data_IF_677267198654
#
_entry.id   IF_677267198654
#
_cell.length_a   1.000
_cell.length_b   1.000
_cell.length_c   1.000
_cell.angle_alpha   90.00
_cell.angle_beta   90.00
_cell.angle_gamma   90.00
#
_symmetry.space_group_name_H-M   'P 1'
#
loop_
_entity.id
_entity.type
_entity.pdbx_description
1 polymer ?
#
# COMPACT_ATOMS: atom_id res chain seq x y z
N UNK A 1 17.13 -12.51 -0.95
CA UNK A 1 18.02 -11.06 -0.56
C UNK A 1 17.08 -10.08 -1.04
N UNK A 2 16.48 -9.90 -1.51
CA UNK A 2 15.30 -8.72 -1.86
C UNK A 2 14.00 -8.14 -1.25
N UNK A 3 13.53 -9.14 -0.39
CA UNK A 3 12.71 -8.95 0.47
C UNK A 3 12.65 -8.23 1.64
N UNK A 4 13.43 -8.41 2.01
CA UNK A 4 14.20 -7.84 3.42
C UNK A 4 14.35 -6.07 3.33
N UNK A 5 14.61 -5.49 2.33
CA UNK A 5 14.33 -4.79 2.03
C UNK A 5 13.26 -3.85 1.36
N UNK A 6 12.23 -4.54 1.28
CA UNK A 6 10.96 -4.05 0.93
C UNK A 6 9.97 -3.68 2.43
N UNK A 7 10.04 -4.50 3.16
CA UNK A 7 9.61 -4.42 4.66
C UNK A 7 10.55 -2.91 5.43
N UNK A 8 11.81 -3.08 5.12
CA UNK A 8 12.98 -1.80 5.54
C UNK A 8 12.10 -0.76 4.99
N UNK A 9 12.03 -0.87 3.65
CA UNK A 9 11.26 0.60 2.72
C UNK A 9 10.55 1.32 3.04
N UNK A 10 9.45 0.63 3.82
CA UNK A 10 8.35 1.15 4.67
C UNK A 10 8.57 1.91 5.81
N UNK A 11 9.81 1.43 6.48
CA UNK A 11 10.26 1.36 7.68
C UNK A 11 11.54 2.76 7.61
N UNK A 12 11.90 2.56 6.87
CA UNK A 12 13.26 3.78 6.41
C UNK A 12 12.70 5.06 6.31
N UNK A 13 11.69 5.56 6.66
CA UNK A 13 11.16 7.03 6.43
C UNK A 13 11.13 7.19 7.82
N UNK A 14 11.12 6.71 9.14
CA UNK A 14 11.04 7.15 10.40
C UNK A 14 12.87 7.95 10.91
N UNK A 15 13.94 7.90 10.62
CA UNK A 15 14.88 9.20 11.06
C UNK A 15 14.53 9.89 9.95
N UNK A 16 14.38 11.11 10.97
CA UNK A 16 15.00 12.38 11.04
C UNK A 16 15.24 12.91 12.02
N UNK A 17 16.46 12.92 12.72
CA UNK A 17 16.99 13.64 13.92
C UNK A 17 16.35 15.13 13.90
N UNK A 18 15.64 15.05 15.58
CA UNK A 18 15.59 16.78 15.65
C UNK A 18 15.18 16.76 17.26
N UNK A 19 16.01 16.93 18.04
CA UNK A 19 15.82 17.81 18.93
C UNK A 19 14.43 18.47 20.06
N UNK A 20 13.49 16.86 20.58
CA UNK A 20 13.01 16.98 21.56
C UNK A 20 13.29 16.02 22.66
N UNK A 21 14.04 16.19 23.85
CA UNK A 21 14.78 14.77 24.56
C UNK A 21 13.48 13.99 25.38
N UNK A 22 12.82 14.63 25.18
CA UNK A 22 11.78 13.46 26.17
C UNK A 22 11.03 12.96 25.33
N UNK A 23 9.86 13.19 24.13
CA UNK A 23 9.06 11.92 23.31
C UNK A 23 9.51 11.75 22.65
N UNK A 24 11.21 11.71 22.09
CA UNK A 24 12.25 11.29 21.65
C UNK A 24 12.66 9.93 22.39
N UNK A 25 12.96 9.89 23.45
CA UNK A 25 13.69 8.88 24.45
C UNK A 25 12.43 7.69 24.97
N UNK A 26 11.47 8.28 25.24
CA UNK A 26 10.06 7.80 25.04
C UNK A 26 10.15 6.86 23.95
N UNK A 27 9.55 7.14 22.67
CA UNK A 27 9.53 6.68 21.70
C UNK A 27 10.63 5.68 21.56
N UNK A 28 12.15 5.85 21.91
CA UNK A 28 13.32 4.86 21.17
C UNK A 28 13.18 4.05 22.37
N UNK A 29 13.19 3.88 23.65
CA UNK A 29 12.90 3.20 24.59
C UNK A 29 11.91 2.15 24.33
N UNK A 30 10.90 2.14 24.20
CA UNK A 30 9.55 1.73 23.29
C UNK A 30 10.24 0.49 22.55
N UNK A 31 10.98 1.62 21.33
CA UNK A 31 10.87 0.49 20.04
C UNK A 31 12.17 -0.15 20.45
N UNK A 32 13.03 -0.11 21.70
CA UNK A 32 14.25 -0.48 21.69
C UNK A 32 13.54 -2.19 22.73
N UNK A 33 12.90 -1.61 23.81
CA UNK A 33 11.88 -3.11 24.39
C UNK A 33 10.93 -4.20 22.85
N UNK A 34 10.10 -3.02 22.77
CA UNK A 34 9.17 -3.79 20.99
C UNK A 34 11.01 -5.19 20.31
N UNK A 35 11.82 -4.59 20.39
CA UNK A 35 13.02 -5.01 18.99
C UNK A 35 13.35 -6.08 20.37
N UNK A 36 13.63 -6.21 21.73
CA UNK A 36 13.98 -7.36 22.20
C UNK A 36 13.04 -7.98 22.86
N UNK A 37 11.38 -8.05 21.93
CA UNK A 37 10.41 -8.85 22.41
C UNK A 37 10.05 -8.71 23.66
N UNK A 38 10.29 -7.85 24.26
CA UNK A 38 10.20 -7.31 26.16
C UNK A 38 8.67 -6.31 25.73
N UNK A 39 7.50 -7.36 25.35
CA UNK A 39 6.56 -6.67 25.56
C UNK A 39 5.96 -5.60 27.22
N UNK A 40 6.13 -6.43 27.92
CA UNK A 40 6.45 -6.19 29.37
C UNK A 40 6.53 -4.77 29.27
N UNK A 41 7.92 -4.47 29.28
CA UNK A 41 8.92 -3.53 29.60
C UNK A 41 8.57 -2.53 28.51
N UNK A 42 8.08 -2.82 27.09
CA UNK A 42 7.33 -1.97 26.38
C UNK A 42 5.91 -0.65 26.86
N UNK A 43 5.16 -2.00 27.36
CA UNK A 43 3.72 -1.14 28.20
C UNK A 43 4.25 -0.81 29.13
N UNK A 44 5.24 -0.79 30.01
CA UNK A 44 5.64 -0.30 30.86
C UNK A 44 5.81 0.87 30.78
N UNK A 45 6.55 1.70 29.72
CA UNK A 45 7.19 2.98 29.27
C UNK A 45 6.45 3.58 28.66
N UNK A 46 5.18 2.76 27.92
CA UNK A 46 3.86 4.03 27.54
C UNK A 46 3.35 4.22 28.66
N UNK A 47 2.79 3.11 29.33
CA UNK A 47 1.90 3.49 30.65
C UNK A 47 2.83 4.95 31.45
N UNK A 48 3.98 4.79 31.54
CA UNK A 48 4.80 5.95 32.43
C UNK A 48 4.80 7.37 31.32
N UNK A 49 5.45 7.22 30.02
CA UNK A 49 4.65 8.22 29.29
C UNK A 49 3.90 8.87 29.24
N UNK A 50 2.35 8.27 29.16
CA UNK A 50 0.94 8.89 29.34
C UNK A 50 0.53 9.20 30.38
N UNK A 51 1.32 9.14 32.10
CA UNK A 51 1.09 9.95 32.65
C UNK A 51 1.81 11.31 32.50
N UNK A 52 2.88 11.20 31.94
CA UNK A 52 3.22 12.52 31.93
C UNK A 52 2.40 13.45 30.67
N UNK A 53 2.40 12.87 29.44
CA UNK A 53 1.96 13.53 28.13
C UNK A 53 0.96 13.03 27.99
N UNK A 54 -0.08 12.87 28.09
CA UNK A 54 -1.76 12.23 27.98
C UNK A 54 -2.44 12.84 27.22
N UNK A 55 -2.11 13.59 26.28
CA UNK A 55 -2.53 14.98 25.10
C UNK A 55 -1.46 14.56 23.85
N UNK A 56 -0.09 13.58 24.08
CA UNK A 56 0.63 13.77 23.08
C UNK A 56 -0.07 12.78 21.99
N UNK A 57 0.42 13.42 20.82
CA UNK A 57 -0.42 12.30 19.60
C UNK A 57 0.96 11.53 19.25
N UNK A 58 2.11 11.68 19.40
CA UNK A 58 3.28 10.51 19.57
C UNK A 58 3.07 9.41 20.15
N UNK A 59 2.51 10.00 21.34
CA UNK A 59 2.40 9.02 22.82
C UNK A 59 1.29 7.65 21.78
N UNK A 60 0.19 8.90 21.20
CA UNK A 60 -0.68 7.84 20.64
C UNK A 60 -0.33 7.13 19.48
N UNK A 61 0.55 7.15 18.72
CA UNK A 61 1.33 6.78 17.60
C UNK A 61 2.47 5.64 17.82
N UNK A 62 2.55 5.67 19.15
CA UNK A 62 3.63 4.84 20.05
C UNK A 62 2.51 3.46 20.42
N UNK A 63 1.57 4.09 20.99
CA UNK A 63 0.68 3.03 21.44
C UNK A 63 -0.06 2.24 20.00
N UNK A 64 -0.48 2.97 19.22
CA UNK A 64 -0.92 1.98 18.01
C UNK A 64 0.05 0.86 17.55
N UNK A 65 1.29 1.92 16.98
CA UNK A 65 2.63 0.74 16.75
C UNK A 65 2.53 -0.81 17.44
N UNK A 66 2.60 -0.05 18.96
CA UNK A 66 3.09 -1.15 19.88
C UNK A 66 1.50 -2.16 19.73
N UNK A 67 0.59 -1.89 19.75
CA UNK A 67 -0.81 -2.93 19.69
C UNK A 67 -0.90 -4.05 18.46
N UNK A 68 -0.53 -2.78 17.30
CA UNK A 68 -0.58 -3.40 15.58
C UNK A 68 0.53 -4.80 15.92
N UNK A 69 1.60 -4.57 16.49
CA UNK A 69 2.81 -5.32 16.89
C UNK A 69 2.66 -6.85 17.50
N UNK A 70 1.92 -6.36 18.64
CA UNK A 70 1.40 -7.42 19.92
C UNK A 70 0.40 -8.72 19.05
N UNK A 71 -0.49 -7.46 18.42
CA UNK A 71 -1.60 -7.85 17.22
C UNK A 71 -1.52 -8.90 16.34
N UNK A 72 -0.08 -8.86 15.73
CA UNK A 72 0.23 -9.65 14.55
C UNK A 72 0.80 -10.96 15.48
N UNK A 73 0.34 -12.07 15.03
CA UNK A 73 0.74 -13.68 15.11
C UNK A 73 1.20 -14.07 14.16
N UNK A 74 2.37 -15.11 14.27
CA UNK A 74 2.46 -16.03 13.27
C UNK A 74 2.13 -17.19 13.91
N UNK A 75 1.21 -18.03 12.91
CA UNK A 75 0.83 -19.84 12.79
C UNK A 75 1.37 -20.63 12.26
N UNK A 76 1.65 -21.48 12.20
CA UNK A 76 2.20 -22.43 11.22
C UNK A 76 1.16 -23.16 10.83
N UNK A 77 0.69 -23.18 9.66
CA UNK A 77 -0.41 -23.72 8.43
C UNK A 77 0.29 -24.99 7.50
N UNK A 78 -0.52 -25.64 7.69
CA UNK A 78 -0.64 -26.98 6.55
C UNK A 78 -1.32 -27.35 5.28
N UNK A 79 -1.09 -27.82 4.27
CA UNK A 79 -1.36 -27.88 2.66
C UNK A 79 -0.88 -29.40 2.25
N UNK A 80 -1.65 -29.91 1.85
CA UNK A 80 -1.63 -31.24 0.52
C UNK A 80 -1.38 -30.52 -0.60
N UNK A 81 -1.10 -29.43 -0.90
CA UNK A 81 -0.82 -28.31 -2.54
C UNK A 81 0.31 -27.55 -2.43
N UNK A 82 1.46 -27.27 -3.21
CA UNK A 82 2.34 -26.30 -3.25
C UNK A 82 1.56 -24.75 -2.86
N UNK A 83 1.72 -24.13 -1.66
CA UNK A 83 1.12 -22.72 -1.66
C UNK A 83 1.72 -21.95 -2.13
N UNK A 84 0.92 -21.34 -3.07
CA UNK A 84 1.17 -19.92 -4.24
C UNK A 84 1.62 -19.04 -3.51
N UNK A 85 2.17 -17.71 -4.07
CA UNK A 85 3.15 -17.16 -3.49
C UNK A 85 3.89 -16.68 -1.69
N UNK A 86 3.61 -17.91 -1.59
CA UNK A 86 4.43 -18.31 -0.08
C UNK A 86 5.64 -19.00 -0.66
N UNK A 87 6.96 -17.98 -0.27
CA UNK A 87 8.33 -18.27 -0.81
C UNK A 87 8.86 -18.95 0.63
N UNK A 88 8.38 -18.80 1.85
CA UNK A 88 9.15 -20.01 2.51
C UNK A 88 8.13 -20.93 3.09
N UNK A 89 8.81 -22.21 2.75
CA UNK A 89 7.61 -23.17 3.09
C UNK A 89 8.69 -24.12 3.14
N UNK A 90 8.18 -25.41 3.77
CA UNK A 90 8.65 -27.11 4.55
C UNK A 90 8.02 -28.10 3.21
N UNK A 91 8.86 -28.72 2.59
CA UNK A 91 8.35 -29.86 2.26
C UNK A 91 7.91 -31.37 3.35
N UNK A 92 6.86 -31.73 3.20
CA UNK A 92 7.01 -33.26 4.13
C UNK A 92 6.67 -34.21 2.59
N UNK A 93 7.69 -35.06 3.35
CA UNK A 93 7.68 -35.98 3.17
C UNK A 93 7.12 -37.18 3.75
N UNK A 94 6.06 -38.90 3.26
CA UNK A 94 6.18 -39.72 3.46
C UNK A 94 7.32 -40.90 3.66
N UNK A 95 7.40 -42.03 3.90
CA UNK A 95 8.19 -42.82 4.33
C UNK A 95 8.51 -43.69 2.94
N UNK A 96 7.91 -43.43 1.70
CA UNK A 96 8.26 -43.70 0.46
C UNK A 96 9.41 -42.42 0.16
N UNK A 97 9.71 -41.60 0.65
CA UNK A 97 10.25 -40.49 -0.17
C UNK A 97 9.20 -39.65 -0.59
N UNK A 98 8.05 -39.64 -1.13
CA UNK A 98 7.04 -38.94 -2.10
C UNK A 98 6.38 -37.63 -1.11
N UNK A 99 6.09 -36.31 -1.95
CA UNK A 99 5.51 -35.13 -0.95
C UNK A 99 4.43 -35.81 -0.41
N UNK A 100 4.26 -35.47 1.10
CA UNK A 100 2.90 -35.55 1.60
C UNK A 100 2.19 -34.20 1.85
N UNK A 101 2.94 -33.11 1.10
CA UNK A 101 2.31 -31.60 1.94
C UNK A 101 3.38 -30.68 2.12
N UNK A 102 2.94 -29.65 2.64
CA UNK A 102 3.65 -28.44 3.18
C UNK A 102 3.66 -27.77 4.08
N UNK A 103 4.18 -27.27 4.91
CA UNK A 103 4.16 -26.40 6.53
C UNK A 103 4.67 -25.13 5.78
N UNK A 104 4.08 -23.72 5.92
CA UNK A 104 4.27 -22.56 5.67
C UNK A 104 4.00 -21.88 6.92
N UNK A 105 4.66 -20.45 7.28
CA UNK A 105 4.30 -19.52 8.32
C UNK A 105 3.21 -18.37 7.92
N UNK A 106 2.01 -18.44 8.10
CA UNK A 106 0.64 -17.57 8.11
C UNK A 106 0.95 -16.64 9.19
N UNK A 107 0.77 -14.94 8.45
CA UNK A 107 0.46 -13.93 9.34
C UNK A 107 -0.96 -14.03 9.70
N UNK A 108 -1.41 -14.24 10.81
CA UNK A 108 -2.97 -13.77 11.85
C UNK A 108 -2.78 -12.53 12.52
N UNK A 109 -3.71 -11.90 12.92
CA UNK A 109 -4.16 -11.18 13.36
C UNK A 109 -4.53 -11.13 14.52
N UNK A 110 -4.53 -10.78 16.40
CA UNK A 110 -5.71 -10.83 16.98
C UNK A 110 -6.43 -9.29 17.07
N UNK A 111 -8.02 -9.70 16.93
CA UNK A 111 -9.29 -8.66 16.94
C UNK A 111 -9.06 -7.70 17.77
N UNK A 112 -8.38 -8.12 19.41
CA UNK A 112 -8.71 -6.90 20.44
C UNK A 112 -7.42 -6.07 20.39
N UNK A 113 -6.08 -6.55 20.06
CA UNK A 113 -5.30 -5.97 19.89
C UNK A 113 -5.07 -4.81 17.95
N UNK A 114 -5.98 -4.95 17.89
CA UNK A 114 -5.99 -4.52 16.52
C UNK A 114 -7.17 -3.00 16.74
N UNK A 115 -8.42 -3.99 17.52
CA UNK A 115 -9.46 -2.78 17.77
C UNK A 115 -8.28 -1.89 19.26
N UNK A 116 -8.03 -1.94 19.36
CA UNK A 116 -6.80 -1.04 20.56
C UNK A 116 -5.85 -0.29 19.78
N UNK A 117 -5.45 -0.95 18.55
CA UNK A 117 -4.66 0.36 17.98
C UNK A 117 -5.57 1.47 17.32
N UNK A 118 -6.67 1.12 16.57
CA UNK A 118 -7.59 1.59 15.92
C UNK A 118 -7.69 2.92 17.01
N UNK A 119 -8.12 2.22 18.13
CA UNK A 119 -8.28 3.36 19.35
C UNK A 119 -7.80 4.52 19.48
N UNK A 120 -6.21 3.97 19.57
CA UNK A 120 -4.90 4.75 19.78
C UNK A 120 -5.13 5.86 18.92
N UNK A 121 -5.09 5.22 17.24
CA UNK A 121 -4.78 6.66 16.06
C UNK A 121 -6.21 7.42 16.70
N UNK A 122 -7.39 6.61 16.69
CA UNK A 122 -8.41 8.28 17.34
C UNK A 122 -8.52 8.84 18.29
N UNK A 123 -7.53 8.65 19.23
CA UNK A 123 -6.95 9.40 20.16
C UNK A 123 -5.92 10.02 20.06
N UNK A 124 -4.79 10.01 19.31
CA UNK A 124 -4.03 10.39 18.95
C UNK A 124 -4.32 11.92 17.53
N UNK A 125 -4.89 11.07 16.82
CA UNK A 125 -5.69 12.26 15.92
C UNK A 125 -7.14 13.53 16.64
N UNK A 126 -7.72 12.97 17.56
CA UNK A 126 -7.71 13.77 18.42
C UNK A 126 -7.31 14.99 19.05
N UNK A 127 -6.23 15.23 19.54
CA UNK A 127 -5.19 15.78 19.76
C UNK A 127 -4.41 16.68 18.84
N UNK A 128 -4.38 15.50 17.64
CA UNK A 128 -3.59 16.24 16.56
C UNK A 128 -3.87 15.64 15.31
N UNK A 129 -5.18 16.23 14.92
CA UNK A 129 -5.37 15.99 12.96
C UNK A 129 -4.96 16.11 12.12
N UNK A 130 -3.70 16.89 12.44
CA UNK A 130 -2.74 17.30 11.30
C UNK A 130 -2.17 16.20 11.02
N UNK A 131 -1.58 15.18 11.83
CA UNK A 131 -1.18 14.08 11.90
C UNK A 131 -0.86 12.96 10.82
N UNK A 132 -0.65 13.50 9.83
CA UNK A 132 -0.52 12.42 8.34
C UNK A 132 -0.08 10.89 8.31
N UNK A 133 1.02 10.58 9.35
CA UNK A 133 1.42 9.46 9.77
C UNK A 133 0.40 8.77 10.08
N UNK A 134 -0.43 9.28 11.43
CA UNK A 134 -1.53 8.77 12.21
C UNK A 134 -2.49 8.29 11.06
N UNK A 135 -3.00 9.16 9.89
CA UNK A 135 -3.88 8.85 8.55
C UNK A 135 -3.26 7.57 7.87
N UNK A 136 -1.55 7.65 7.81
CA UNK A 136 -1.44 6.97 6.65
C UNK A 136 -1.14 5.53 7.19
N UNK A 137 -1.12 5.41 8.78
CA UNK A 137 -0.54 3.92 9.41
C UNK A 137 -2.13 3.36 9.49
N UNK A 138 -3.49 4.54 9.60
CA UNK A 138 -4.78 3.59 9.23
C UNK A 138 -5.24 3.14 8.46
N UNK A 139 -4.57 3.92 7.60
CA UNK A 139 -5.15 3.03 5.64
C UNK A 139 -4.33 2.25 5.55
N UNK A 140 -2.75 2.25 6.00
CA UNK A 140 -2.12 0.78 5.57
C UNK A 140 -2.36 0.19 6.31
N UNK A 141 -2.73 -0.44 7.81
CA UNK A 141 -3.65 -1.38 8.72
C UNK A 141 -4.84 -1.78 8.09
N UNK A 142 -5.64 -0.92 7.23
CA UNK A 142 -7.05 -1.06 6.71
C UNK A 142 -6.70 -2.30 5.31
N UNK A 143 -5.90 -1.39 5.03
CA UNK A 143 -5.48 -1.97 3.19
C UNK A 143 -4.98 -3.40 3.53
N UNK A 144 -3.64 -3.71 4.78
CA UNK A 144 -3.36 -5.03 4.81
C UNK A 144 -3.92 -5.62 5.64
N UNK A 145 -5.14 -5.15 6.25
CA UNK A 145 -6.14 -6.10 6.91
C UNK A 145 -6.83 -6.81 5.81
N UNK A 146 -7.32 -6.11 4.82
CA UNK A 146 -8.58 -6.27 3.93
C UNK A 146 -7.75 -7.06 3.14
N UNK A 147 -6.40 -7.45 2.52
CA UNK A 147 -5.97 -8.84 2.23
C UNK A 147 -6.40 -9.98 2.78
N UNK A 148 -6.00 -10.29 3.94
CA UNK A 148 -5.97 -11.37 4.85
C UNK A 148 -6.94 -12.28 4.69
N UNK A 149 -7.20 -13.42 4.07
CA UNK A 149 -8.23 -14.67 4.48
C UNK A 149 -8.56 -14.74 5.77
N UNK A 150 -7.48 -14.94 6.47
CA UNK A 150 -7.61 -15.53 8.28
C UNK A 150 -7.52 -14.89 9.12
N UNK A 151 -7.77 -14.57 10.20
CA UNK A 151 -8.11 -13.63 11.73
C UNK A 151 -8.16 -14.63 12.81
N UNK A 152 -7.77 -14.28 13.93
CA UNK A 152 -7.81 -15.20 14.90
C UNK A 152 -8.09 -14.42 16.49
N UNK A 153 -8.75 -15.35 17.09
CA UNK A 153 -9.20 -14.43 17.94
C UNK A 153 -7.58 -14.12 18.88
N UNK A 154 -7.47 -13.53 20.13
CA UNK A 154 -6.24 -13.83 21.06
C UNK A 154 -5.96 -15.23 21.59
N UNK A 155 -6.86 -16.07 21.79
CA UNK A 155 -6.80 -17.25 22.02
C UNK A 155 -6.75 -18.19 21.36
N UNK A 156 -6.58 -18.11 20.05
CA UNK A 156 -6.15 -19.19 19.11
C UNK A 156 -7.33 -20.28 18.52
N UNK A 157 -8.61 -19.62 19.23
CA UNK A 157 -9.89 -19.93 18.58
C UNK A 157 -10.08 -19.56 17.35
N UNK A 158 -10.49 -20.13 16.35
CA UNK A 158 -11.42 -19.46 14.83
C UNK A 158 -12.37 -18.10 15.50
N UNK A 159 -11.27 -17.10 14.92
CA UNK A 159 -12.61 -15.79 14.88
C UNK A 159 -13.95 -16.36 14.24
N UNK A 160 -14.72 -16.77 15.08
CA UNK A 160 -16.01 -17.26 14.10
C UNK A 160 -16.44 -15.85 13.59
N UNK A 161 -16.08 -15.96 12.16
CA UNK A 161 -16.38 -14.38 11.33
C UNK A 161 -15.58 -13.71 11.76
N UNK A 162 -14.82 -12.63 11.37
CA UNK A 162 -14.17 -11.48 11.62
C UNK A 162 -15.24 -10.63 10.98
N UNK A 163 -16.80 -10.44 11.11
CA UNK A 163 -17.53 -9.64 9.93
C UNK A 163 -17.79 -8.41 9.44
N UNK A 164 -16.61 -7.58 10.78
CA UNK A 164 -16.74 -5.95 10.91
C UNK A 164 -14.81 -5.75 10.75
N UNK A 165 -14.25 -6.67 10.13
CA UNK A 165 -13.22 -6.40 9.37
C UNK A 165 -12.57 -5.16 8.21
N UNK A 166 -12.25 -4.40 8.36
CA UNK A 166 -11.65 -3.47 7.41
C UNK A 166 -11.64 -3.78 6.08
N UNK A 167 -12.56 -2.95 5.42
CA UNK A 167 -12.40 -2.90 3.80
C UNK A 167 -11.63 -2.44 2.82
N UNK A 168 -10.74 -2.64 1.77
CA UNK A 168 -10.87 -1.66 0.67
C UNK A 168 -11.73 -0.74 0.90
N UNK A 169 -13.05 -0.79 0.36
CA UNK A 169 -14.21 0.50 0.72
C UNK A 169 -13.90 1.19 1.24
N UNK A 170 -13.29 0.93 3.10
CA UNK A 170 -13.36 1.60 4.07
C UNK A 170 -12.29 2.31 4.11
N UNK A 171 -11.32 1.72 3.69
CA UNK A 171 -9.96 2.41 3.20
C UNK A 171 -10.21 3.50 2.30
N UNK A 172 -10.54 3.60 1.02
CA UNK A 172 -10.77 4.68 -0.09
C UNK A 172 -12.08 5.37 0.77
N UNK A 173 -12.69 5.23 1.35
CA UNK A 173 -13.67 6.12 2.19
C UNK A 173 -12.69 7.00 2.45
N UNK A 174 -11.68 6.60 3.24
CA UNK A 174 -10.91 7.46 4.30
C UNK A 174 -10.20 8.01 3.84
N UNK A 175 -9.61 7.57 2.97
CA UNK A 175 -8.79 8.63 2.04
C UNK A 175 -9.53 9.50 0.72
N UNK A 176 -10.85 8.97 0.33
CA UNK A 176 -11.78 10.16 -0.03
C UNK A 176 -11.67 11.40 0.79
N UNK A 177 -12.18 11.17 2.61
CA UNK A 177 -12.34 11.93 2.72
C UNK A 177 -11.50 13.31 3.73
N UNK A 178 -9.94 12.47 3.47
CA UNK A 178 -8.92 13.34 3.09
C UNK A 178 -8.52 14.26 2.12
N UNK A 179 -8.82 13.95 0.86
CA UNK A 179 -8.73 14.63 -0.22
C UNK A 179 -9.81 15.67 -0.03
N UNK A 180 -11.19 15.07 0.35
CA UNK A 180 -11.97 16.68 0.42
C UNK A 180 -11.89 17.28 1.72
N UNK A 181 -10.43 17.47 2.73
CA UNK A 181 -10.35 18.53 3.49
C UNK A 181 -9.84 19.43 2.85
N UNK A 182 -9.76 21.15 3.57
CA UNK A 182 -9.36 22.44 2.62
C UNK A 182 -7.94 22.60 2.68
N UNK A 183 -7.14 21.59 3.61
CA UNK A 183 -6.03 22.15 3.68
C UNK A 183 -5.02 21.07 3.72
N UNK A 184 -4.42 20.75 2.65
CA UNK A 184 -3.44 20.02 2.30
C UNK A 184 -1.92 20.38 2.83
N UNK A 185 -1.98 21.69 2.69
CA UNK A 185 -0.68 22.00 2.83
C UNK A 185 0.13 22.54 3.94
N UNK A 186 -0.72 22.15 5.40
CA UNK A 186 -0.07 21.90 6.77
C UNK A 186 -0.52 20.63 7.54
N UNK A 187 0.07 19.92 6.79
CA UNK A 187 0.13 18.22 7.46
C UNK A 187 1.35 18.49 8.07
N UNK A 188 1.06 17.52 9.36
CA UNK A 188 2.67 17.14 9.98
C UNK A 188 2.89 15.70 10.16
N UNK A 189 3.72 15.57 11.01
CA UNK A 189 4.46 14.54 10.82
C UNK A 189 4.78 14.03 12.70
N UNK A 190 5.42 13.28 12.89
CA UNK A 190 5.93 13.01 14.39
C UNK A 190 6.54 14.30 14.66
N UNK A 191 6.54 14.35 16.07
CA UNK A 191 6.58 15.84 17.24
C UNK A 191 6.00 16.66 16.68
N UNK A 192 4.76 16.87 15.38
CA UNK A 192 3.82 17.30 15.58
C UNK A 192 4.53 18.64 14.26
N UNK A 193 5.86 18.21 13.68
CA UNK A 193 6.38 18.91 12.96
C UNK A 193 5.65 19.35 11.30
N UNK A 194 5.73 20.58 10.80
CA UNK A 194 4.99 20.63 9.77
C UNK A 194 5.96 20.04 8.66
N UNK A 195 5.15 19.05 7.45
CA UNK A 195 5.84 18.93 6.63
C UNK A 195 6.44 19.87 5.76
N UNK A 196 7.64 19.85 4.78
CA UNK A 196 7.63 20.35 3.96
C UNK A 196 7.43 20.54 2.16
N UNK A 197 6.56 20.86 1.71
CA UNK A 197 5.63 20.00 0.27
C UNK A 197 4.85 19.34 0.84
N UNK A 198 3.81 19.28 1.70
CA UNK A 198 3.08 18.37 2.29
C UNK A 198 2.10 17.83 1.57
N UNK A 199 1.12 18.95 0.57
CA UNK A 199 1.10 18.92 -0.41
C UNK A 199 1.29 17.80 -1.38
N UNK A 200 2.19 18.13 -2.10
CA UNK A 200 2.65 16.76 -3.11
C UNK A 200 3.09 15.90 -2.41
N UNK A 201 3.63 15.50 -0.99
CA UNK A 201 3.55 14.54 -0.48
C UNK A 201 2.45 13.65 -0.47
N UNK A 202 1.41 14.04 -0.03
CA UNK A 202 0.26 13.55 0.43
C UNK A 202 -0.22 12.80 -1.08
N UNK A 203 -0.59 13.62 -2.08
CA UNK A 203 -0.82 13.28 -3.51
C UNK A 203 -0.33 12.45 -3.87
N UNK A 204 1.25 12.40 -3.78
CA UNK A 204 1.96 11.33 -4.36
C UNK A 204 1.78 10.34 -3.82
N UNK A 205 1.44 9.99 -2.74
CA UNK A 205 1.33 8.72 -1.69
C UNK A 205 -0.19 8.06 -2.09
N UNK A 206 -0.67 8.62 -3.07
CA UNK A 206 -2.03 8.13 -3.52
C UNK A 206 -1.98 7.28 -4.50
N UNK A 207 -0.52 7.54 -5.24
CA UNK A 207 -0.20 6.18 -6.12
C UNK A 207 0.33 5.02 -5.34
N UNK A 208 0.79 4.93 -4.24
CA UNK A 208 1.19 4.16 -3.80
C UNK A 208 -0.27 3.19 -3.36
N UNK A 209 -1.20 3.52 -2.96
CA UNK A 209 -2.49 3.47 -2.63
C UNK A 209 -3.73 2.70 -3.88
N UNK A 210 -3.24 3.61 -4.92
CA UNK A 210 -3.78 3.03 -6.02
C UNK A 210 -3.29 1.78 -6.77
N UNK A 211 -1.62 1.38 -6.56
CA UNK A 211 -1.06 0.49 -6.86
C UNK A 211 -1.55 -0.73 -5.78
N UNK A 212 -1.42 -0.70 -4.59
CA UNK A 212 -1.79 -1.74 -3.53
C UNK A 212 -3.54 -2.09 -4.09
N UNK A 213 -4.34 -0.98 -4.31
CA UNK A 213 -5.63 -1.88 -4.93
C UNK A 213 -5.81 -2.49 -5.61
N UNK A 214 -5.10 -2.24 -6.65
CA UNK A 214 -4.85 -2.77 -8.17
C UNK A 214 -4.55 -4.56 -7.61
N UNK A 215 -3.71 -4.39 -7.27
CA UNK A 215 -3.05 -5.77 -6.77
C UNK A 215 -3.83 -6.75 -6.18
N UNK A 216 -4.47 -5.83 -5.15
CA UNK A 216 -5.79 -6.56 -4.29
C UNK A 216 -6.84 -7.08 -5.44
N UNK A 217 -6.96 -6.73 -6.37
CA UNK A 217 -8.07 -6.56 -7.52
C UNK A 217 -8.88 -5.86 -7.30
N UNK A 218 -9.25 -4.85 -5.98
CA UNK A 218 -10.21 -4.29 -6.21
C UNK A 218 -10.21 -2.87 -6.97
N UNK A 219 -10.83 -3.23 -8.01
CA UNK A 219 -10.71 -2.01 -9.52
C UNK A 219 -11.97 -1.59 -9.37
N UNK A 220 -12.59 -1.35 -7.98
CA UNK A 220 -13.71 -0.08 -8.22
C UNK A 220 -13.19 1.01 -7.20
N UNK A 221 -12.61 0.11 -5.83
CA UNK A 221 -11.80 0.83 -5.29
C UNK A 221 -10.67 1.82 -5.72
N UNK A 222 -10.18 1.15 -6.49
CA UNK A 222 -8.85 2.01 -7.46
C UNK A 222 -9.28 2.97 -8.24
N UNK A 223 -10.69 2.61 -8.80
CA UNK A 223 -11.34 3.55 -9.53
C UNK A 223 -11.97 4.95 -8.85
N UNK A 224 -12.47 4.73 -7.85
CA UNK A 224 -13.26 5.86 -6.87
C UNK A 224 -12.23 6.27 -6.34
N UNK A 225 -10.93 5.75 -6.26
CA UNK A 225 -9.68 6.88 -5.93
C UNK A 225 -9.20 7.90 -6.75
N UNK A 226 -9.24 7.08 -7.89
CA UNK A 226 -8.49 8.10 -9.19
C UNK A 226 -9.45 9.34 -9.21
N UNK A 227 -10.78 8.60 -9.49
CA UNK A 227 -11.88 10.13 -9.68
C UNK A 227 -11.45 10.86 -9.00
N UNK A 228 -11.42 10.30 -7.44
CA UNK A 228 -11.18 11.61 -6.14
C UNK A 228 -10.65 12.69 -6.53
N UNK A 229 -8.81 11.77 -7.00
CA UNK A 229 -7.52 12.67 -6.62
C UNK A 229 -8.01 13.46 -8.08
N UNK A 230 -8.28 13.43 -9.18
CA UNK A 230 -8.88 13.88 -10.15
C UNK A 230 -9.43 14.97 -10.30
N UNK A 231 -10.50 15.09 -9.42
CA UNK A 231 -11.31 16.25 -8.45
C UNK A 231 -10.41 17.43 -7.96
N UNK A 232 -9.16 17.20 -7.31
CA UNK A 232 -8.48 17.84 -6.88
C UNK A 232 -7.25 18.27 -7.84
N UNK A 233 -6.33 17.41 -8.34
CA UNK A 233 -5.01 17.68 -9.55
C UNK A 233 -5.51 16.38 -10.62
N UNK A 234 -5.21 17.34 -11.62
CA UNK A 234 -5.18 16.76 -12.89
C UNK A 234 -3.60 16.69 -13.50
N UNK A 235 -2.50 15.45 -12.87
CA UNK A 235 -1.24 15.20 -12.67
C UNK A 235 -1.40 14.26 -13.80
N UNK A 236 -0.59 13.66 -14.71
CA UNK A 236 -0.61 13.25 -15.57
C UNK A 236 -0.34 12.06 -15.49
N UNK A 237 -0.03 11.94 -14.51
CA UNK A 237 -0.11 10.27 -13.35
C UNK A 237 -1.25 9.62 -12.95
N UNK A 238 -2.57 10.20 -12.14
CA UNK A 238 -3.53 9.89 -12.16
C UNK A 238 -4.22 9.90 -13.53
N UNK A 239 -4.46 10.82 -14.42
CA UNK A 239 -4.76 10.67 -16.05
C UNK A 239 -5.17 9.29 -16.54
N UNK A 240 -3.27 8.79 -16.40
CA UNK A 240 -2.78 7.29 -17.08
C UNK A 240 -3.32 6.64 -15.97
N UNK A 241 -3.55 6.27 -14.90
CA UNK A 241 -4.11 5.33 -14.30
C UNK A 241 -6.10 5.40 -14.46
N UNK A 242 -6.46 6.22 -14.89
CA UNK A 242 -7.88 6.42 -15.06
C UNK A 242 -8.25 5.48 -16.68
N UNK A 243 -7.16 6.10 -17.58
CA UNK A 243 -6.91 5.40 -18.96
C UNK A 243 -6.65 3.90 -18.45
N UNK A 244 -5.83 3.28 -17.87
CA UNK A 244 -5.44 2.02 -17.44
C UNK A 244 -6.61 1.52 -16.67
N UNK A 245 -7.60 2.06 -16.52
CA UNK A 245 -9.08 1.53 -16.04
C UNK A 245 -10.31 1.32 -16.45
N UNK A 246 -9.98 2.20 -17.70
CA UNK A 246 -10.70 2.30 -18.84
C UNK A 246 -10.36 0.98 -19.57
N UNK A 247 -9.14 0.33 -19.87
CA UNK A 247 -8.40 -0.33 -20.72
C UNK A 247 -8.55 -1.80 -19.95
N UNK A 248 -8.50 -1.98 -18.81
CA UNK A 248 -8.74 -3.41 -18.00
C UNK A 248 -10.41 -3.39 -17.70
N UNK A 249 -11.17 -2.97 -18.58
CA UNK A 249 -12.80 -2.76 -18.99
C UNK A 249 -13.22 -2.84 -20.22
N UNK A 250 -11.86 -3.26 -20.91
CA UNK A 250 -11.63 -3.36 -21.84
C UNK A 250 -12.48 -2.36 -23.28
N UNK A 251 -12.69 -0.80 -22.45
CA UNK A 251 -13.24 0.51 -23.17
C UNK A 251 -11.75 0.74 -23.72
N UNK A 252 -11.61 0.51 -24.67
CA UNK A 252 -10.55 0.55 -25.36
C UNK A 252 -10.12 1.85 -25.81
N UNK A 253 -11.27 2.52 -26.77
CA UNK A 253 -12.02 3.56 -27.56
C UNK A 253 -11.77 4.69 -26.20
N UNK A 254 -12.27 4.86 -25.23
CA UNK A 254 -12.34 5.79 -23.75
C UNK A 254 -10.72 5.91 -24.03
N UNK A 255 -9.95 4.52 -23.59
CA UNK A 255 -8.90 4.51 -23.08
C UNK A 255 -7.56 5.02 -23.96
N UNK A 256 -8.13 4.99 -25.41
CA UNK A 256 -7.23 5.68 -26.16
C UNK A 256 -7.22 7.47 -26.11
N UNK A 257 -8.77 7.53 -26.36
CA UNK A 257 -9.00 9.34 -26.07
C UNK A 257 -7.88 9.88 -25.03
N UNK A 258 -8.46 9.16 -23.78
CA UNK A 258 -7.68 9.89 -22.48
C UNK A 258 -5.88 9.86 -22.70
N UNK A 259 -5.43 8.22 -23.43
CA UNK A 259 -3.99 8.32 -23.26
C UNK A 259 -3.12 9.56 -24.49
N UNK A 260 -4.48 9.72 -25.74
CA UNK A 260 -3.90 10.13 -26.16
C UNK A 260 -4.00 12.29 -25.97
N UNK A 261 -4.87 12.22 -25.36
CA UNK A 261 -5.26 13.31 -24.68
C UNK A 261 -4.00 13.89 -23.76
N UNK A 262 -3.05 12.95 -22.89
CA UNK A 262 -1.96 12.71 -22.10
C UNK A 262 -0.91 13.59 -23.34
N UNK A 263 -0.87 12.17 -24.57
CA UNK A 263 0.18 12.26 -25.17
C UNK A 263 0.55 13.63 -25.66
N UNK A 264 -0.29 14.70 -25.96
CA UNK A 264 -0.46 16.05 -26.43
C UNK A 264 0.04 16.87 -25.54
N UNK A 265 0.25 16.82 -23.88
CA UNK A 265 0.92 17.31 -23.42
C UNK A 265 1.99 16.95 -23.02
N UNK A 266 2.32 15.55 -23.05
CA UNK A 266 3.79 15.01 -23.10
C UNK A 266 3.96 13.68 -24.00
N UNK A 267 4.53 14.41 -25.26
CA UNK A 267 4.92 13.65 -26.61
C UNK A 267 5.59 12.68 -26.22
N UNK A 268 7.08 12.85 -25.50
CA UNK A 268 7.98 11.41 -25.46
C UNK A 268 7.30 10.86 -24.09
N UNK A 269 6.35 10.66 -23.79
CA UNK A 269 6.33 9.37 -22.34
C UNK A 269 6.36 8.13 -23.30
N UNK A 270 6.95 7.67 -22.43
CA UNK A 270 7.10 6.13 -22.99
C UNK A 270 5.97 5.54 -22.25
N UNK A 271 5.62 5.85 -21.14
CA UNK A 271 4.50 5.18 -20.39
C UNK A 271 2.88 5.06 -21.45
N UNK A 272 2.75 6.27 -21.72
CA UNK A 272 2.05 6.87 -22.54
C UNK A 272 1.47 6.60 -24.31
N UNK A 273 2.63 6.27 -24.39
CA UNK A 273 2.98 6.03 -26.34
C UNK A 273 2.87 4.55 -25.72
N UNK A 274 2.99 3.75 -24.64
CA UNK A 274 3.22 2.12 -25.06
C UNK A 274 1.96 1.99 -24.63
N UNK A 275 0.71 2.82 -23.33
CA UNK A 275 -0.52 2.54 -23.05
C UNK A 275 -1.31 2.98 -24.29
N UNK A 276 -1.41 3.68 -25.18
CA UNK A 276 -2.04 3.95 -26.71
C UNK A 276 -1.70 2.40 -27.24
N UNK A 277 -0.75 1.79 -27.69
CA UNK A 277 -0.29 1.04 -28.45
C UNK A 277 -0.82 0.00 -28.27
N UNK A 278 -0.68 -0.43 -26.81
CA UNK A 278 -1.15 -1.65 -26.09
C UNK A 278 -2.89 -1.63 -26.35
N UNK A 279 -3.59 -0.30 -26.41
CA UNK A 279 -5.00 -0.82 -26.74
C UNK A 279 -5.13 -0.79 -27.70
N UNK A 280 -4.68 -0.09 -28.83
CA UNK A 280 -5.19 -0.47 -30.39
C UNK A 280 -4.83 -1.92 -30.51
N UNK A 281 -4.05 -2.33 -30.12
CA UNK A 281 -3.36 -3.61 -30.47
C UNK A 281 -4.52 -4.19 -29.78
N UNK A 282 -5.06 -4.33 -28.35
CA UNK A 282 -5.91 -4.80 -27.90
C UNK A 282 -7.33 -5.10 -28.61
N UNK A 283 -7.71 -3.88 -29.14
CA UNK A 283 -9.20 -3.43 -30.36
C UNK A 283 -8.78 -4.25 -31.47
N UNK A 284 -7.61 -4.63 -31.86
CA UNK A 284 -7.48 -5.03 -32.93
C UNK A 284 -6.97 -4.07 -34.18
N UNK A 285 -7.15 -3.48 -34.38
CA UNK A 285 -6.17 -1.88 -34.88
C UNK A 285 -4.92 -2.24 -34.62
N UNK A 286 -4.74 -3.16 -35.86
CA UNK A 286 -2.86 -3.14 -36.13
C UNK A 286 -2.37 -2.23 -36.62
N UNK A 287 -2.85 -1.64 -37.27
CA UNK A 287 -2.38 -0.59 -38.40
C UNK A 287 -1.38 0.57 -37.35
N UNK A 288 -2.77 1.40 -36.28
CA UNK A 288 -2.55 2.25 -35.20
C UNK A 288 -1.16 1.66 -34.50
N UNK A 289 -1.88 0.65 -34.36
CA UNK A 289 -0.67 -0.33 -33.08
C UNK A 289 0.59 -0.12 -33.35
N UNK A 290 0.88 -0.83 -34.37
CA UNK A 290 2.30 -0.73 -35.03
C UNK A 290 3.23 1.02 -35.07
N UNK A 291 2.14 1.90 -35.36
CA UNK A 291 2.61 3.41 -35.81
C UNK A 291 3.27 3.47 -34.15
N UNK A 292 2.64 3.24 -33.42
CA UNK A 292 2.66 3.81 -32.12
C UNK A 292 3.93 2.83 -31.53
N UNK A 293 4.29 1.71 -31.67
CA UNK A 293 5.45 1.00 -31.35
C UNK A 293 6.02 1.17 -32.26
N UNK A 294 6.51 1.47 -33.13
CA UNK A 294 7.52 2.21 -34.38
C UNK A 294 8.11 3.54 -33.64
N UNK A 295 7.28 4.13 -33.09
CA UNK A 295 7.52 5.44 -32.14
C UNK A 295 8.63 4.99 -30.56
N UNK A 296 7.89 3.98 -29.97
CA UNK A 296 8.62 3.54 -29.07
C UNK A 296 10.43 2.68 -29.37
N UNK A 297 10.07 1.97 -30.65
CA UNK A 297 11.34 1.39 -31.44
C UNK A 297 12.42 2.51 -31.46
N UNK A 298 12.58 4.00 -31.23
CA UNK A 298 13.30 4.96 -31.75
C UNK A 298 13.57 5.11 -29.91
N UNK A 299 13.31 4.63 -28.90
CA UNK A 299 13.56 4.90 -27.54
C UNK A 299 15.05 4.64 -27.21
N UNK A 300 15.36 5.41 -26.63
CA UNK A 300 17.21 5.37 -25.97
C UNK A 300 17.55 3.85 -24.91
N UNK A 301 16.19 3.43 -24.41
CA UNK A 301 15.97 2.34 -23.36
C UNK A 301 15.70 1.09 -23.78
N UNK A 302 16.93 0.41 -23.82
CA UNK A 302 17.06 -1.29 -24.87
C UNK A 302 15.72 -2.06 -24.97
N UNK A 303 15.54 -1.84 -23.53
CA UNK A 303 14.23 -2.98 -23.27
C UNK A 303 12.90 -2.26 -23.66
N UNK A 304 12.62 -1.09 -23.63
CA UNK A 304 11.57 -0.32 -24.31
C UNK A 304 11.20 -1.21 -26.08
N UNK A 305 12.81 -0.54 -26.70
CA UNK A 305 13.01 -0.80 -28.00
C UNK A 305 12.60 -2.28 -28.42
N UNK A 306 13.31 -3.33 -27.95
CA UNK A 306 13.36 -4.78 -27.93
C UNK A 306 11.70 -5.16 -27.84
N UNK A 307 11.40 -4.51 -27.09
CA UNK A 307 9.32 -4.59 -26.54
C UNK A 307 9.22 -4.43 -27.83
N UNK A 308 8.83 -3.16 -28.16
CA UNK A 308 8.23 -2.77 -29.69
C UNK A 308 8.43 -3.89 -30.60
N UNK A 309 9.83 -3.18 -31.14
CA UNK A 309 10.10 -4.31 -32.29
C UNK A 309 9.95 -5.77 -32.35
N UNK A 310 9.59 -6.39 -31.33
CA UNK A 310 8.79 -7.72 -31.24
C UNK A 310 7.09 -7.56 -31.25
N UNK A 311 6.72 -6.74 -30.71
CA UNK A 311 5.39 -6.56 -30.67
C UNK A 311 4.99 -6.20 -32.45
N UNK A 312 5.58 -5.66 -33.03
CA UNK A 312 5.91 -4.94 -34.45
C UNK A 312 5.66 -6.32 -35.23
N UNK A 313 6.47 -7.10 -35.11
CA UNK A 313 6.99 -8.37 -35.51
C UNK A 313 5.72 -9.37 -35.70
N UNK A 314 4.88 -9.26 -34.36
CA UNK A 314 3.99 -10.42 -34.00
C UNK A 314 2.77 -9.68 -34.57
N UNK A 315 2.53 -8.68 -34.89
CA UNK A 315 1.06 -7.62 -35.76
C UNK A 315 1.59 -7.87 -36.91
N UNK A 316 2.43 -7.58 -37.36
CA UNK A 316 2.34 -7.87 -38.93
C UNK A 316 2.56 -9.71 -39.50
N UNK A 317 2.97 -10.42 -38.47
CA UNK A 317 2.37 -12.44 -38.59
C UNK A 317 1.01 -12.55 -38.89
N UNK A 318 0.18 -11.80 -38.24
CA UNK A 318 -0.94 -12.24 -38.70
C UNK A 318 -2.27 -11.14 -39.14
#
# INVERSE_FOLDING_TARGET
MGKHIAQQTILAFFILVCNNLSAANHHDEVLKHINANDTIKARNELLAWEKEEPKSADLYATWYNYYYWVGQKELIATTSYLPKGVDDYMTLTDSTGATSGYVYPIRTYCKDSLDLAFQMIDKGLSYNPKRLDLHFGRIHAMLQLSKEQKVSTCGNSPATSWTEKPTTKDATNYICKLIDTKDHSNWQWSNDKKMEKSEEIFFESMQSYFAELVSIGDMEAAEKLVDKVLTKKQTMIFRNDKGYLMATRKEYDKAIECFVSIHKDYPDDVTVIGNIASCYEKKGDKKNAIKYYEKLAKSGDENTKAMAEKAIKELKKK
#
